data_IF_436282847874
#
_entry.id   IF_436282847874
#
_cell.length_a   1.000
_cell.length_b   1.000
_cell.length_c   1.000
_cell.angle_alpha   90.00
_cell.angle_beta   90.00
_cell.angle_gamma   90.00
#
_symmetry.space_group_name_H-M   'P 1'
#
loop_
_entity.id
_entity.type
_entity.pdbx_description
1 polymer ?
#
# COMPACT_ATOMS: atom_id res chain seq x y z
N UNK A 1 4.08 13.60 -10.65
CA UNK A 1 2.89 12.48 -9.42
C UNK A 1 3.50 11.93 -9.14
N UNK A 2 3.25 11.17 -7.91
CA UNK A 2 3.86 10.20 -7.23
C UNK A 2 2.97 9.34 -6.84
N UNK A 3 3.64 8.15 -5.87
CA UNK A 3 2.56 7.28 -5.08
C UNK A 3 3.47 6.47 -4.34
N UNK A 4 2.95 6.26 -2.96
CA UNK A 4 3.31 4.98 -2.07
C UNK A 4 2.88 3.85 -2.53
N UNK A 5 3.85 2.97 -2.37
CA UNK A 5 3.69 1.45 -2.82
C UNK A 5 3.66 0.74 -1.65
N UNK A 6 2.55 0.11 -0.83
CA UNK A 6 2.68 -1.17 0.10
C UNK A 6 2.20 -2.32 -0.39
N UNK A 7 3.18 -2.96 -0.34
CA UNK A 7 2.70 -4.76 -0.30
C UNK A 7 2.79 -5.38 0.93
N UNK A 8 1.44 -5.74 0.95
CA UNK A 8 1.16 -6.72 2.36
C UNK A 8 1.24 -8.24 1.78
N UNK A 9 1.31 -9.15 2.86
CA UNK A 9 1.11 -10.53 2.87
C UNK A 9 0.82 -10.87 4.36
N UNK A 10 0.01 -11.81 4.33
CA UNK A 10 -0.46 -12.26 5.86
C UNK A 10 -0.87 -11.87 7.02
N UNK A 11 -1.47 -10.29 6.69
CA UNK A 11 -1.78 -9.37 7.06
C UNK A 11 -0.91 -8.17 7.71
N UNK A 12 0.00 -8.36 6.78
CA UNK A 12 1.39 -7.58 7.98
C UNK A 12 2.12 -7.09 6.12
N UNK A 13 2.81 -5.87 6.45
CA UNK A 13 3.59 -4.72 5.61
C UNK A 13 4.66 -5.54 4.96
N UNK A 14 5.00 -6.10 3.67
CA UNK A 14 6.24 -6.30 3.50
C UNK A 14 7.27 -5.61 3.09
N UNK A 15 6.81 -4.42 2.46
CA UNK A 15 7.62 -3.95 1.78
C UNK A 15 7.08 -2.64 1.39
N UNK A 16 7.57 -1.37 1.10
CA UNK A 16 7.24 -0.24 1.03
C UNK A 16 7.71 0.69 -0.12
N UNK A 17 7.73 1.54 -1.39
CA UNK A 17 7.80 1.91 -2.14
C UNK A 17 7.43 3.50 -2.37
N UNK A 18 8.55 3.78 -3.17
CA UNK A 18 7.77 4.91 -3.67
C UNK A 18 8.29 5.14 -5.36
N UNK A 19 7.06 6.09 -5.97
CA UNK A 19 7.23 5.71 -7.41
C UNK A 19 7.29 7.18 -7.81
N UNK A 20 8.13 7.66 -8.94
CA UNK A 20 7.69 8.65 -9.32
C UNK A 20 8.04 9.92 -8.98
N UNK A 21 7.68 10.76 -9.35
CA UNK A 21 8.72 12.37 -8.73
C UNK A 21 7.68 13.55 -8.34
N UNK A 22 8.18 14.33 -6.85
CA UNK A 22 7.06 15.24 -6.37
C UNK A 22 6.39 14.79 -4.83
N UNK A 23 6.02 15.10 -4.20
CA UNK A 23 5.22 14.66 -2.94
C UNK A 23 4.11 13.61 -3.47
N UNK A 24 4.06 12.23 -2.75
CA UNK A 24 2.74 11.20 -3.20
C UNK A 24 2.04 11.55 -2.72
N UNK A 25 0.89 11.71 -3.54
CA UNK A 25 -0.77 11.85 -3.62
C UNK A 25 -1.34 10.89 -2.92
N UNK A 26 -1.30 9.83 -3.64
CA UNK A 26 -2.05 8.36 -3.50
C UNK A 26 -1.20 7.12 -2.57
N UNK A 27 -1.88 5.86 -2.64
CA UNK A 27 -0.80 4.83 -1.78
C UNK A 27 -2.27 4.03 -2.58
N UNK A 28 -0.59 3.07 -2.66
CA UNK A 28 -1.64 1.72 -3.93
C UNK A 28 -1.08 0.82 -2.52
N UNK A 29 -2.36 -0.24 -2.69
CA UNK A 29 -1.86 -1.22 -1.49
C UNK A 29 -2.50 -2.38 -2.50
N UNK A 30 -1.04 -3.03 -2.42
CA UNK A 30 -1.30 -4.95 -2.92
C UNK A 30 -0.99 -5.53 -2.05
N UNK A 31 -2.27 -6.42 -2.11
CA UNK A 31 -2.66 -7.37 -1.07
C UNK A 31 -2.56 -8.63 -1.74
N UNK A 32 -1.54 -9.23 -1.30
CA UNK A 32 -1.60 -10.65 -1.55
C UNK A 32 -2.22 -11.51 -0.71
N UNK A 33 -3.09 -11.00 0.05
CA UNK A 33 -3.99 -12.14 0.79
C UNK A 33 -5.23 -12.27 -0.19
N UNK A 34 -5.82 -13.23 -1.14
CA UNK A 34 -6.68 -13.01 -1.78
C UNK A 34 -8.12 -13.99 -1.24
N UNK A 35 -7.44 -14.86 -0.04
CA UNK A 35 -8.34 -15.46 0.59
C UNK A 35 -9.62 -14.95 1.02
N UNK A 36 -10.99 -15.16 0.30
CA UNK A 36 -12.29 -14.20 0.71
C UNK A 36 -12.24 -13.37 0.07
N UNK A 37 -11.80 -12.58 -0.89
CA UNK A 37 -11.97 -11.84 -2.18
C UNK A 37 -12.71 -12.29 -3.07
N UNK A 38 -13.72 -11.40 -4.00
CA UNK A 38 -13.91 -11.66 -4.99
C UNK A 38 -13.16 -11.55 -6.29
N UNK A 39 -13.72 -12.85 -7.04
CA UNK A 39 -12.43 -13.03 -8.07
C UNK A 39 -12.10 -11.53 -9.35
N UNK A 40 -13.67 -10.66 -9.23
CA UNK A 40 -13.34 -9.43 -10.05
C UNK A 40 -12.71 -8.62 -8.94
N UNK A 41 -11.77 -8.81 -7.85
CA UNK A 41 -11.15 -7.82 -7.30
C UNK A 41 -10.10 -8.19 -7.28
N UNK A 42 -9.49 -9.72 -7.82
CA UNK A 42 -8.13 -10.02 -8.16
C UNK A 42 -7.93 -9.82 -9.45
N UNK A 43 -6.36 -9.38 -9.10
CA UNK A 43 -5.51 -9.52 -10.14
C UNK A 43 -4.31 -9.94 -10.37
N UNK A 44 -4.25 -10.75 -11.44
CA UNK A 44 -2.67 -11.55 -11.72
C UNK A 44 -1.76 -10.73 -12.22
N UNK A 45 -0.62 -10.77 -11.39
CA UNK A 45 0.81 -10.22 -11.17
C UNK A 45 1.36 -10.88 -12.13
N UNK A 46 1.93 -10.28 -13.40
CA UNK A 46 3.13 -10.92 -13.91
C UNK A 46 4.53 -10.52 -13.05
N UNK A 47 5.36 -11.71 -12.57
CA UNK A 47 6.77 -11.61 -12.05
C UNK A 47 7.54 -11.81 -13.23
N UNK A 48 8.98 -10.96 -12.43
CA UNK A 48 10.34 -11.21 -14.15
C UNK A 48 10.54 -12.41 -13.65
N UNK A 49 10.57 -13.23 -12.51
CA UNK A 49 10.79 -14.25 -12.43
C UNK A 49 10.23 -15.69 -12.53
N UNK A 50 9.16 -15.58 -13.75
CA UNK A 50 8.71 -16.08 -14.17
C UNK A 50 7.24 -16.80 -13.44
N UNK A 51 7.26 -16.59 -12.38
CA UNK A 51 5.83 -16.99 -11.47
C UNK A 51 4.71 -15.73 -11.37
N UNK A 52 3.85 -16.59 -11.66
CA UNK A 52 2.64 -15.15 -11.49
C UNK A 52 1.87 -15.55 -10.34
N UNK A 53 1.82 -14.31 -9.77
CA UNK A 53 1.14 -14.36 -8.28
C UNK A 53 -0.52 -13.46 -8.32
N UNK A 54 -1.56 -13.87 -7.65
CA UNK A 54 -2.65 -12.90 -7.60
C UNK A 54 -2.48 -11.81 -6.06
N UNK A 55 -3.35 -10.78 -6.50
CA UNK A 55 -3.02 -9.77 -5.16
C UNK A 55 -4.78 -9.20 -5.75
N UNK A 56 -4.89 -8.51 -4.68
CA UNK A 56 -5.95 -7.40 -4.67
C UNK A 56 -5.54 -6.12 -4.56
N UNK A 57 -5.75 -5.07 -5.33
CA UNK A 57 -5.07 -3.66 -5.53
C UNK A 57 -6.42 -3.22 -5.24
N UNK A 58 -5.69 -2.37 -4.26
CA UNK A 58 -6.59 -1.14 -3.44
C UNK A 58 -5.73 0.33 -3.77
N UNK A 59 -6.62 1.18 -4.13
CA UNK A 59 -5.94 2.72 -4.40
C UNK A 59 -6.38 3.48 -3.59
N UNK A 60 -5.81 4.50 -2.61
CA UNK A 60 -6.53 5.47 -1.36
C UNK A 60 -5.57 6.87 -1.76
N UNK A 61 -6.71 7.78 -1.61
CA UNK A 61 -6.13 9.18 -1.10
C UNK A 61 -5.17 9.47 -0.60
N UNK A 62 -4.11 9.99 -0.42
CA UNK A 62 -3.51 10.14 0.87
C UNK A 62 -4.05 11.56 1.36
N UNK A 63 -4.31 11.57 2.52
CA UNK A 63 -4.70 12.87 3.37
C UNK A 63 -3.97 13.20 4.65
N UNK A 64 -4.05 14.23 4.50
CA UNK A 64 -2.77 15.05 5.93
C UNK A 64 -3.23 14.52 6.77
N UNK A 65 -2.49 14.40 7.96
CA UNK A 65 -2.79 13.79 9.24
C UNK A 65 -3.41 14.62 9.83
N UNK A 66 -4.91 14.39 10.73
CA UNK A 66 -5.15 15.63 11.55
C UNK A 66 -4.45 15.71 12.53
N UNK A 67 -4.24 17.20 13.12
CA UNK A 67 -3.37 17.09 14.42
C UNK A 67 -4.03 17.23 15.64
N UNK A 68 -3.21 16.73 16.46
CA UNK A 68 -3.52 15.83 17.94
C UNK A 68 -4.30 14.84 17.78
N UNK A 69 -4.65 14.29 16.84
CA UNK A 69 -5.37 12.94 16.79
C UNK A 69 -4.41 12.19 16.99
N UNK A 70 -4.89 11.13 17.74
CA UNK A 70 -4.32 9.83 18.34
C UNK A 70 -2.80 8.97 17.66
N UNK A 71 -3.29 8.98 16.41
CA UNK A 71 -1.89 8.65 15.13
C UNK A 71 -1.25 9.98 15.29
N UNK A 72 -1.20 11.17 15.36
CA UNK A 72 -0.13 12.26 15.42
C UNK A 72 0.76 12.14 16.72
N UNK A 73 0.36 12.00 17.33
CA UNK A 73 1.04 11.88 19.36
C UNK A 73 1.64 10.73 18.61
N UNK A 74 1.20 9.67 18.39
CA UNK A 74 2.47 8.11 17.54
C UNK A 74 3.49 8.60 16.68
N UNK A 75 2.90 9.22 15.62
CA UNK A 75 3.99 9.57 14.68
C UNK A 75 4.73 10.23 15.08
N UNK A 76 4.31 11.41 16.31
CA UNK A 76 5.44 12.60 16.40
C UNK A 76 6.53 11.75 17.08
N UNK A 77 6.52 10.87 17.99
CA UNK A 77 7.40 10.17 18.43
C UNK A 77 8.71 9.40 17.07
N UNK A 78 8.35 9.07 16.16
CA UNK A 78 9.22 8.75 15.12
C UNK A 78 9.31 9.49 14.35
N UNK A 79 9.09 10.53 14.44
CA UNK A 79 9.77 11.69 12.91
C UNK A 79 10.16 12.97 13.66
N UNK A 80 11.77 12.93 14.65
CA UNK A 80 12.23 13.46 14.96
C UNK A 80 13.67 13.88 14.41
#
# INVERSE_FOLDING_TARGET
>A
MSAIIIQMQGGLVQEVFIRGTGAPTKAIVVDEDVEGADSEDITTIKSDGGFDYEACIHTEALNKLPRNSDVDKIVKAYLK
#
